data_IF_751500806876
#
_entry.id   IF_751500806876
#
_cell.length_a   1.000
_cell.length_b   1.000
_cell.length_c   1.000
_cell.angle_alpha   90.00
_cell.angle_beta   90.00
_cell.angle_gamma   90.00
#
_symmetry.space_group_name_H-M   'P 1'
#
loop_
_entity.id
_entity.type
_entity.pdbx_description
1 polymer ?
#
# COMPACT_ATOMS: atom_id res chain seq x y z
N UNK A 1 15.59 0.02 -2.54
CA UNK A 1 14.00 -1.51 -2.41
C UNK A 1 12.83 -0.79 -2.42
N UNK A 2 11.68 -1.40 -3.35
CA UNK A 2 10.49 -1.14 -3.26
C UNK A 2 9.46 -1.65 -2.74
N UNK A 3 8.26 -1.07 -2.54
CA UNK A 3 7.60 -1.27 -1.55
C UNK A 3 6.46 -2.62 -1.45
N UNK A 4 6.66 -3.33 -3.04
CA UNK A 4 6.54 -4.82 -3.15
C UNK A 4 6.84 -5.36 -2.12
N UNK A 5 8.27 -5.25 -2.23
CA UNK A 5 8.77 -6.10 -1.26
C UNK A 5 8.46 -6.33 0.03
N UNK A 6 7.81 -5.74 0.64
CA UNK A 6 7.57 -5.24 1.91
C UNK A 6 5.76 -5.56 2.39
N UNK A 7 5.45 -5.94 0.86
CA UNK A 7 4.19 -6.43 1.20
C UNK A 7 3.91 -8.37 1.43
N UNK A 8 3.00 -8.56 2.30
CA UNK A 8 2.55 -9.82 2.69
C UNK A 8 3.04 -11.06 2.18
N UNK A 9 2.17 -10.46 1.00
CA UNK A 9 2.72 -11.99 -0.01
C UNK A 9 4.31 -11.81 -0.41
N UNK A 10 5.26 -11.02 -1.20
CA UNK A 10 6.40 -10.73 -0.74
C UNK A 10 7.30 -11.42 -0.27
N UNK A 11 6.49 -10.84 1.79
CA UNK A 11 7.39 -11.81 2.70
C UNK A 11 6.83 -12.93 2.91
N UNK A 12 5.93 -13.88 2.05
CA UNK A 12 5.54 -14.95 2.67
C UNK A 12 4.81 -15.32 3.86
N UNK A 13 4.02 -13.84 3.90
CA UNK A 13 3.36 -14.10 5.43
C UNK A 13 1.93 -14.03 5.26
N UNK A 14 1.01 -14.90 6.32
CA UNK A 14 -0.19 -14.86 5.68
C UNK A 14 -1.09 -14.24 6.46
N UNK A 15 -0.42 -13.45 7.63
CA UNK A 15 -1.23 -12.37 7.94
C UNK A 15 -1.21 -10.71 7.37
N UNK A 16 -1.46 -9.72 7.50
CA UNK A 16 -1.60 -8.42 7.35
C UNK A 16 -0.49 -7.79 8.14
N UNK A 17 0.73 -7.91 8.75
CA UNK A 17 1.11 -7.39 9.87
C UNK A 17 2.32 -6.58 8.85
N UNK A 18 3.07 -7.26 7.87
CA UNK A 18 3.69 -6.76 7.06
C UNK A 18 2.86 -5.63 6.45
N UNK A 19 2.08 -5.64 5.90
CA UNK A 19 1.06 -4.54 4.93
C UNK A 19 0.84 -3.37 6.54
N UNK A 20 0.45 -3.64 7.33
CA UNK A 20 0.16 -2.30 8.44
C UNK A 20 1.29 -1.89 8.83
N UNK A 21 2.70 -2.77 9.01
CA UNK A 21 4.14 -1.90 9.07
C UNK A 21 4.17 -1.30 8.22
N UNK A 22 4.23 -1.81 7.10
CA UNK A 22 4.63 -0.46 5.61
C UNK A 22 4.05 0.28 5.76
N UNK A 23 2.45 0.68 5.52
CA UNK A 23 1.68 1.65 5.68
C UNK A 23 2.17 2.65 7.00
N UNK A 24 2.18 1.97 8.03
CA UNK A 24 3.26 3.02 8.81
C UNK A 24 4.32 3.51 8.64
N UNK A 25 5.31 2.93 8.21
CA UNK A 25 6.38 3.29 7.74
C UNK A 25 6.06 4.54 6.32
N UNK A 26 5.33 4.00 5.87
CA UNK A 26 5.00 5.29 4.55
C UNK A 26 4.61 6.42 5.27
N UNK A 27 3.67 6.43 6.29
CA UNK A 27 3.49 7.61 6.78
C UNK A 27 4.54 8.21 7.66
N UNK A 28 5.30 7.33 8.34
CA UNK A 28 6.28 8.05 9.16
C UNK A 28 7.33 8.94 8.37
N UNK A 29 7.30 8.47 7.35
CA UNK A 29 8.62 8.83 6.50
C UNK A 29 8.26 9.56 5.45
N UNK A 30 6.27 10.13 5.01
CA UNK A 30 5.89 10.48 3.95
C UNK A 30 6.39 9.96 2.48
N UNK A 31 6.60 8.65 2.37
CA UNK A 31 7.04 8.39 1.37
C UNK A 31 6.32 8.37 -0.08
N UNK A 32 6.06 9.40 -0.74
CA UNK A 32 4.95 9.51 -1.77
C UNK A 32 5.08 8.47 -3.06
N UNK A 33 6.56 8.61 -3.26
CA UNK A 33 7.38 7.42 -4.23
C UNK A 33 6.84 5.75 -3.92
N UNK A 34 6.36 5.05 -2.74
CA UNK A 34 5.98 4.10 -2.48
C UNK A 34 4.62 4.37 -2.35
N UNK A 35 4.22 5.32 -2.24
CA UNK A 35 2.23 5.70 -2.51
C UNK A 35 2.48 5.21 -3.78
N UNK A 36 2.79 5.94 -4.61
CA UNK A 36 2.80 5.63 -5.97
C UNK A 36 3.03 4.45 -6.41
N UNK A 37 4.10 4.05 -6.09
CA UNK A 37 4.30 2.41 -6.41
C UNK A 37 3.11 1.69 -6.39
N UNK A 38 2.52 1.68 -4.74
CA UNK A 38 1.29 0.86 -4.72
C UNK A 38 0.23 1.25 -5.54
N UNK A 39 0.06 2.29 -6.32
CA UNK A 39 -1.17 2.39 -6.37
C UNK A 39 -1.01 1.68 -7.76
N UNK A 40 0.19 1.67 -8.88
CA UNK A 40 0.59 0.69 -9.82
C UNK A 40 0.65 -0.49 -9.67
N UNK A 41 0.51 -1.01 -8.47
CA UNK A 41 0.34 -2.52 -8.30
C UNK A 41 -1.29 -2.99 -8.07
N UNK A 42 -1.75 -2.10 -8.44
CA UNK A 42 -3.27 -2.14 -7.95
C UNK A 42 -3.79 -2.61 -9.09
N UNK A 43 -2.90 -2.75 -10.51
CA UNK A 43 -3.06 -3.24 -11.72
C UNK A 43 -2.08 -4.76 -12.36
N UNK A 44 -1.18 -4.84 -10.81
CA UNK A 44 -0.80 -6.48 -10.71
C UNK A 44 -1.70 -6.96 -11.73
N UNK A 45 -0.59 -8.30 -12.14
CA UNK A 45 -1.16 -9.61 -12.84
C UNK A 45 -1.26 -10.56 -11.47
N UNK A 46 -0.73 -10.20 -10.30
CA UNK A 46 -0.95 -11.61 -9.35
C UNK A 46 -1.99 -10.91 -8.45
N UNK A 47 -3.01 -11.31 -8.08
CA UNK A 47 -4.46 -10.67 -7.45
C UNK A 47 -3.98 -10.80 -6.10
N UNK A 48 -2.65 -11.05 -5.33
CA UNK A 48 -2.47 -11.56 -3.77
C UNK A 48 -2.10 -9.97 -3.91
N UNK A 49 -1.11 -9.83 -5.08
CA UNK A 49 -0.21 -8.44 -4.58
C UNK A 49 -1.35 -6.94 -4.81
N UNK A 50 -2.24 -7.20 -5.52
CA UNK A 50 -3.21 -6.09 -5.62
C UNK A 50 -4.23 -6.24 -4.53
N UNK A 51 -4.17 -7.16 -3.72
CA UNK A 51 -5.21 -6.74 -2.61
C UNK A 51 -4.01 -6.55 -1.34
N UNK A 52 -2.64 -6.88 -1.22
CA UNK A 52 -2.12 -6.14 -0.30
C UNK A 52 -1.74 -4.90 -0.39
N UNK A 53 -1.56 -4.07 -1.87
CA UNK A 53 -1.71 -3.09 -1.97
C UNK A 53 -2.84 -2.42 -1.46
N UNK A 54 -4.21 -2.77 -2.02
CA UNK A 54 -5.22 -1.99 -1.58
C UNK A 54 -5.13 -1.95 0.52
N UNK A 55 -4.81 -3.29 1.22
CA UNK A 55 -4.96 -3.09 2.09
C UNK A 55 -3.88 -2.16 2.74
N UNK A 56 -2.34 -1.47 2.20
CA UNK A 56 -1.61 -0.95 2.69
C UNK A 56 -2.60 0.75 2.67
N UNK A 57 -2.84 0.56 1.31
CA UNK A 57 -3.53 2.24 0.85
C UNK A 57 -4.85 2.70 2.23
N UNK A 58 -5.42 1.68 2.48
CA UNK A 58 -6.82 1.60 3.20
C UNK A 58 -5.61 1.82 4.53
N UNK A 59 -4.84 1.11 4.88
CA UNK A 59 -4.40 1.45 6.09
C UNK A 59 -4.41 3.00 6.45
N UNK A 60 -3.48 3.46 5.32
CA UNK A 60 -2.71 4.70 5.31
C UNK A 60 -3.92 6.15 5.51
N UNK A 61 -5.25 5.46 4.87
CA UNK A 61 -6.28 6.42 4.58
C UNK A 61 -6.76 6.10 6.43
N UNK A 62 -7.08 5.26 6.75
CA UNK A 62 -7.55 5.04 8.28
C UNK A 62 -6.67 5.74 9.63
N UNK A 63 -5.37 6.04 9.59
CA UNK A 63 -4.53 6.10 9.67
C UNK A 63 -4.69 7.79 9.98
N UNK A 64 -5.35 8.21 8.61
CA UNK A 64 -5.66 9.86 9.13
C UNK A 64 -4.47 10.69 8.11
N UNK A 65 -4.05 9.95 7.43
CA UNK A 65 -2.56 10.28 6.20
C UNK A 65 -3.37 10.50 5.15
N UNK A 66 -4.65 10.65 4.93
CA UNK A 66 -5.47 10.67 3.36
C UNK A 66 -4.99 12.10 2.93
N UNK A 67 -3.97 12.63 2.87
CA UNK A 67 -3.23 13.76 2.29
C UNK A 67 -2.36 12.85 1.04
N UNK A 68 -1.82 11.68 2.27
CA UNK A 68 -0.86 11.11 0.85
C UNK A 68 -1.40 10.51 -0.43
N UNK A 69 -2.69 9.63 -0.17
CA UNK A 69 -3.02 9.20 -0.71
C UNK A 69 -4.47 10.01 -1.58
N UNK A 70 -4.66 11.16 -1.57
CA UNK A 70 -5.74 11.68 -2.27
C UNK A 70 -5.78 11.99 -3.53
N UNK A 71 -4.20 12.43 -4.50
CA UNK A 71 -4.32 12.33 -5.77
C UNK A 71 -4.61 11.33 -6.61
N UNK A 72 -4.93 10.11 -5.65
CA UNK A 72 -5.04 8.38 -6.60
C UNK A 72 -6.34 7.93 -5.75
N UNK A 73 -7.54 8.74 -5.53
CA UNK A 73 -8.49 8.42 -4.97
C UNK A 73 -9.87 7.85 -6.75
N UNK A 74 -9.17 8.40 -7.50
CA UNK A 74 -9.63 7.70 -8.52
C UNK A 74 -9.44 6.29 -9.23
N UNK A 75 -7.98 6.24 -8.57
CA UNK A 75 -7.74 4.88 -8.73
C UNK A 75 -8.17 3.79 -8.35
N UNK A 76 -8.91 4.18 -6.95
CA UNK A 76 -9.31 3.18 -6.01
C UNK A 76 -10.83 2.92 -6.72
N UNK A 77 -11.56 3.51 -7.69
CA UNK A 77 -12.59 3.01 -7.99
C UNK A 77 -13.83 3.80 -6.61
N UNK A 78 -13.45 4.69 -6.25
CA UNK A 78 -14.39 4.90 -5.49
C UNK A 78 -15.21 6.64 -6.39
#
# INVERSE_FOLDING_TARGET
>A
MSAIDYLSTSLNQKDDIPNQELAVEIIRTKRNDWVQELVGLLKHKDKRIQSDSIKVLYEIGERGATDLIAPYCNDFGT
#
